data_IF_371983826273
#
_entry.id   IF_371983826273
#
_cell.length_a   1.000
_cell.length_b   1.000
_cell.length_c   1.000
_cell.angle_alpha   90.00
_cell.angle_beta   90.00
_cell.angle_gamma   90.00
#
_symmetry.space_group_name_H-M   'P 1'
#
loop_
_entity.id
_entity.type
_entity.pdbx_description
1 polymer ?
#
# COMPACT_ATOMS: atom_id res chain seq x y z
N UNK A 1 -78.24 45.43 -71.54
CA UNK A 1 -79.28 44.83 -72.00
C UNK A 1 -79.67 43.65 -71.02
N UNK A 2 -80.26 43.42 -69.78
CA UNK A 2 -81.37 42.94 -70.03
C UNK A 2 -81.27 41.87 -68.52
N UNK A 3 -81.95 42.03 -67.82
CA UNK A 3 -82.48 41.15 -66.90
C UNK A 3 -82.13 40.28 -66.35
N UNK A 4 -82.13 40.12 -64.35
CA UNK A 4 -83.18 39.54 -63.56
C UNK A 4 -83.97 38.26 -63.89
N UNK A 5 -83.37 37.50 -62.80
CA UNK A 5 -84.65 37.17 -61.84
C UNK A 5 -84.09 36.06 -60.78
N UNK A 6 -83.96 36.40 -59.39
CA UNK A 6 -84.83 36.03 -58.74
C UNK A 6 -84.99 34.06 -58.74
N UNK A 7 -84.39 33.75 -57.21
CA UNK A 7 -85.24 33.06 -56.35
C UNK A 7 -84.23 32.39 -55.37
N UNK A 8 -84.40 33.32 -53.85
CA UNK A 8 -84.49 32.04 -52.76
C UNK A 8 -85.08 30.97 -52.17
N UNK A 9 -85.66 30.28 -51.43
CA UNK A 9 -84.15 29.90 -51.25
C UNK A 9 -84.07 28.09 -50.76
N UNK A 10 -83.32 27.21 -49.94
CA UNK A 10 -83.48 26.28 -49.58
C UNK A 10 -82.25 25.84 -48.27
N UNK A 11 -82.90 26.13 -47.29
CA UNK A 11 -82.79 25.84 -45.76
C UNK A 11 -82.29 24.32 -46.26
N UNK A 12 -81.10 23.80 -45.64
CA UNK A 12 -81.36 22.59 -44.86
C UNK A 12 -80.39 22.89 -43.95
N UNK A 13 -80.86 22.32 -42.84
CA UNK A 13 -80.42 21.94 -41.57
C UNK A 13 -79.08 21.20 -41.17
N UNK A 14 -78.09 21.60 -40.43
CA UNK A 14 -77.32 21.07 -39.28
C UNK A 14 -76.70 19.81 -40.17
N UNK A 15 -75.53 19.78 -40.19
CA UNK A 15 -74.53 18.44 -40.07
C UNK A 15 -73.39 18.64 -38.83
N UNK A 16 -73.48 18.69 -37.93
CA UNK A 16 -72.55 18.94 -37.01
C UNK A 16 -71.39 18.21 -36.79
N UNK A 17 -70.44 18.65 -37.94
CA UNK A 17 -68.62 17.97 -37.84
C UNK A 17 -68.66 18.02 -36.98
N UNK A 18 -68.48 17.32 -35.86
CA UNK A 18 -67.44 17.30 -34.71
C UNK A 18 -66.28 16.97 -34.87
N UNK A 19 -65.34 17.62 -35.00
CA UNK A 19 -63.96 17.14 -35.56
C UNK A 19 -63.24 17.03 -34.04
N UNK A 20 -63.05 16.08 -33.49
CA UNK A 20 -62.31 15.06 -33.11
C UNK A 20 -60.76 15.42 -33.11
N UNK A 21 -60.61 16.46 -32.74
CA UNK A 21 -58.95 16.30 -32.73
C UNK A 21 -58.30 15.53 -31.57
N UNK A 22 -57.77 14.23 -32.42
CA UNK A 22 -57.27 13.59 -31.32
C UNK A 22 -55.62 14.49 -31.25
N UNK A 23 -55.86 14.53 -30.19
CA UNK A 23 -54.57 15.36 -29.59
C UNK A 23 -53.56 14.05 -29.04
N UNK A 24 -52.75 13.08 -30.09
CA UNK A 24 -51.88 12.43 -29.52
C UNK A 24 -50.51 13.29 -29.01
N UNK A 25 -50.90 13.41 -27.68
CA UNK A 25 -49.64 14.08 -26.58
C UNK A 25 -48.59 12.72 -26.89
N UNK A 26 -47.89 12.90 -28.01
CA UNK A 26 -46.37 12.70 -28.18
C UNK A 26 -45.77 12.76 -26.61
N UNK A 27 -45.81 12.19 -25.68
CA UNK A 27 -44.88 12.56 -24.43
C UNK A 27 -43.52 12.25 -24.47
N UNK A 28 -42.91 12.97 -25.43
CA UNK A 28 -41.30 13.47 -25.62
C UNK A 28 -40.86 13.30 -24.28
N UNK A 29 -40.42 12.42 -23.79
CA UNK A 29 -39.73 12.03 -22.57
C UNK A 29 -38.32 12.78 -23.06
N UNK A 30 -38.11 14.14 -22.77
CA UNK A 30 -37.02 14.80 -23.15
C UNK A 30 -36.19 14.45 -21.81
N UNK A 31 -34.92 13.40 -22.68
CA UNK A 31 -33.96 13.24 -22.13
C UNK A 31 -33.02 14.20 -21.36
N UNK A 32 -33.08 14.64 -20.13
CA UNK A 32 -32.48 15.65 -19.87
C UNK A 32 -30.93 15.59 -19.60
N UNK A 33 -30.01 16.05 -20.34
CA UNK A 33 -29.02 16.09 -20.73
C UNK A 33 -28.18 16.64 -19.24
N UNK A 34 -27.54 15.49 -18.58
CA UNK A 34 -26.79 15.84 -17.55
C UNK A 34 -25.61 16.85 -17.45
N UNK A 35 -25.60 17.83 -16.86
CA UNK A 35 -24.90 18.84 -16.82
C UNK A 35 -23.45 18.35 -17.68
N UNK A 36 -22.60 18.94 -17.80
CA UNK A 36 -21.04 18.41 -17.35
C UNK A 36 -20.33 18.42 -16.15
N UNK A 37 -20.20 19.15 -15.38
CA UNK A 37 -20.16 19.21 -14.03
C UNK A 37 -20.62 17.48 -13.35
N UNK A 38 -21.71 17.75 -13.91
CA UNK A 38 -22.65 16.20 -12.79
C UNK A 38 -22.09 14.54 -13.44
N UNK A 39 -21.41 14.67 -15.03
CA UNK A 39 -21.04 13.73 -15.75
C UNK A 39 -19.59 13.93 -15.15
N UNK A 40 -18.81 14.96 -14.40
CA UNK A 40 -17.54 14.94 -14.31
C UNK A 40 -17.50 14.27 -12.67
N UNK A 41 -18.27 14.45 -12.05
CA UNK A 41 -18.59 14.25 -10.49
C UNK A 41 -18.85 12.96 -10.95
N UNK A 42 -19.91 12.13 -11.34
CA UNK A 42 -19.98 10.90 -11.82
C UNK A 42 -18.88 9.81 -12.09
N UNK A 43 -17.78 11.03 -13.23
CA UNK A 43 -16.42 9.68 -13.26
C UNK A 43 -15.32 9.83 -12.51
N UNK A 44 -15.34 10.96 -11.63
CA UNK A 44 -14.87 11.09 -10.27
C UNK A 44 -14.78 9.88 -9.42
N UNK A 45 -15.65 9.38 -8.81
CA UNK A 45 -16.65 8.73 -7.98
C UNK A 45 -16.84 7.40 -8.60
N UNK A 46 -16.76 6.95 -9.94
CA UNK A 46 -16.52 6.13 -10.71
C UNK A 46 -14.91 5.34 -10.42
N UNK A 47 -14.32 6.85 -10.92
CA UNK A 47 -12.67 6.07 -10.49
C UNK A 47 -11.99 5.91 -9.29
N UNK A 48 -12.84 6.94 -8.19
CA UNK A 48 -12.83 6.53 -6.85
C UNK A 48 -13.19 5.15 -6.34
N UNK A 49 -13.94 5.06 -6.88
CA UNK A 49 -14.25 3.58 -6.22
C UNK A 49 -14.18 2.48 -6.89
N UNK A 50 -13.44 2.37 -8.63
CA UNK A 50 -12.75 1.31 -8.73
C UNK A 50 -11.13 1.15 -8.22
N UNK A 51 -10.49 2.85 -7.62
CA UNK A 51 -9.43 2.47 -7.22
C UNK A 51 -9.13 1.88 -5.81
N UNK A 52 -10.67 2.15 -5.27
CA UNK A 52 -11.18 1.78 -3.94
C UNK A 52 -10.87 -0.14 -4.32
N UNK A 53 -11.48 -0.07 -4.61
CA UNK A 53 -12.06 -2.36 -5.15
C UNK A 53 -10.34 -2.49 -5.56
N UNK A 54 -9.92 -2.39 -6.37
CA UNK A 54 -8.26 -2.56 -6.70
C UNK A 54 -7.59 -2.71 -5.45
N UNK A 55 -7.64 -1.89 -4.66
CA UNK A 55 -6.58 -1.19 -3.80
C UNK A 55 -7.10 -2.36 -2.61
N UNK A 56 -8.23 -2.85 -2.40
CA UNK A 56 -8.74 -4.17 -1.90
C UNK A 56 -8.60 -5.35 -2.27
N UNK A 57 -8.14 -5.58 -3.74
CA UNK A 57 -7.64 -6.87 -4.14
C UNK A 57 -6.80 -7.61 -3.01
N UNK A 58 -6.71 -8.38 -2.71
CA UNK A 58 -5.49 -8.77 -2.09
C UNK A 58 -4.32 -9.87 -2.81
N UNK A 59 -4.83 -9.90 -4.46
CA UNK A 59 -3.85 -9.99 -5.28
C UNK A 59 -2.60 -8.71 -5.87
N UNK A 60 -4.11 -7.95 -6.14
CA UNK A 60 -2.70 -6.53 -6.04
C UNK A 60 -2.18 -6.29 -5.32
N UNK A 61 -2.69 -6.38 -3.62
CA UNK A 61 -1.89 -6.14 -2.69
C UNK A 61 -0.17 -7.17 -2.37
N UNK A 62 -0.42 -8.14 -2.82
CA UNK A 62 0.62 -9.32 -2.77
C UNK A 62 1.65 -8.81 -3.82
N UNK A 63 0.80 -8.66 -5.21
CA UNK A 63 2.04 -8.79 -6.31
C UNK A 63 2.56 -6.78 -6.46
N UNK A 64 2.03 -6.42 -6.10
CA UNK A 64 2.92 -4.84 -5.93
C UNK A 64 2.85 -3.83 -4.58
N UNK A 65 2.42 -3.82 -3.65
CA UNK A 65 2.79 -3.63 -2.09
C UNK A 65 3.22 -3.88 -1.14
N UNK A 66 2.92 -5.71 -1.06
CA UNK A 66 3.54 -6.52 0.42
C UNK A 66 4.34 -8.24 -1.18
N UNK A 67 5.23 -7.58 -1.93
CA UNK A 67 5.65 -8.93 -2.17
C UNK A 67 6.30 -9.46 -1.51
N UNK A 68 6.33 -11.23 -1.86
CA UNK A 68 7.14 -11.65 -0.63
C UNK A 68 8.25 -12.48 -1.43
N UNK A 69 8.94 -11.59 -2.80
CA UNK A 69 10.11 -12.71 -3.36
C UNK A 69 11.44 -13.63 -2.23
N UNK A 70 11.83 -14.19 -2.70
CA UNK A 70 12.93 -14.99 -2.09
C UNK A 70 12.12 -15.57 -0.74
N UNK A 71 10.84 -16.09 -1.06
CA UNK A 71 10.05 -16.60 -0.11
C UNK A 71 10.83 -17.50 1.17
N UNK A 72 11.21 -18.89 0.04
CA UNK A 72 11.65 -20.08 0.70
C UNK A 72 13.28 -19.75 1.70
N UNK A 73 13.87 -18.80 1.12
CA UNK A 73 15.05 -18.02 1.32
C UNK A 73 15.07 -17.60 3.18
N UNK A 74 13.86 -16.83 2.72
CA UNK A 74 13.19 -15.67 3.85
C UNK A 74 12.59 -16.57 5.18
N UNK A 75 11.80 -17.86 4.93
CA UNK A 75 11.78 -19.37 5.36
C UNK A 75 12.30 -19.68 6.63
N UNK A 76 13.33 -20.02 5.31
CA UNK A 76 14.80 -20.97 5.94
C UNK A 76 15.53 -20.24 7.26
N UNK A 77 15.64 -18.66 6.91
CA UNK A 77 16.66 -18.50 7.80
C UNK A 77 15.89 -17.76 9.17
N UNK A 78 14.56 -17.23 8.67
CA UNK A 78 13.45 -17.34 10.09
C UNK A 78 13.04 -18.17 10.73
N UNK A 79 12.80 -19.80 10.31
CA UNK A 79 13.20 -20.54 11.10
C UNK A 79 14.16 -20.88 11.84
N UNK A 80 15.31 -20.61 10.94
CA UNK A 80 16.80 -21.41 11.75
C UNK A 80 17.00 -20.40 13.25
N UNK A 81 16.65 -19.07 12.82
CA UNK A 81 17.12 -17.91 13.78
C UNK A 81 15.95 -17.75 14.85
N UNK A 82 14.83 -18.17 14.72
CA UNK A 82 13.44 -18.09 15.25
C UNK A 82 13.16 -16.58 15.75
N UNK A 83 13.20 -15.83 14.30
CA UNK A 83 12.65 -14.63 13.96
C UNK A 83 11.23 -15.16 12.91
N UNK A 84 10.32 -14.39 13.70
CA UNK A 84 9.21 -14.04 12.78
C UNK A 84 9.59 -13.83 11.18
N UNK A 85 9.34 -14.84 9.91
CA UNK A 85 8.79 -14.50 8.54
C UNK A 85 8.47 -13.41 7.94
N UNK A 86 7.21 -12.97 8.51
CA UNK A 86 6.85 -11.62 8.08
C UNK A 86 7.70 -10.48 8.72
N UNK A 87 7.73 -10.64 9.90
CA UNK A 87 9.09 -9.25 10.20
C UNK A 87 10.26 -8.87 9.76
N UNK A 88 10.72 -10.28 9.41
CA UNK A 88 11.91 -10.68 8.07
C UNK A 88 11.72 -9.79 6.68
N UNK A 89 10.29 -10.44 5.67
CA UNK A 89 9.66 -9.62 4.88
C UNK A 89 9.44 -7.91 4.96
N UNK A 90 8.74 -7.69 6.13
CA UNK A 90 8.95 -6.38 6.43
C UNK A 90 10.10 -5.31 6.73
N UNK A 91 11.19 -5.85 6.80
CA UNK A 91 12.39 -5.44 7.02
C UNK A 91 12.95 -4.66 5.75
N UNK A 92 13.34 -6.30 4.56
CA UNK A 92 13.25 -6.12 3.38
C UNK A 92 12.59 -5.33 2.80
N UNK A 93 10.80 -5.40 2.71
CA UNK A 93 10.56 -4.45 2.26
C UNK A 93 10.77 -2.63 2.55
N UNK A 94 10.32 -2.73 3.90
CA UNK A 94 11.28 -1.20 4.54
C UNK A 94 12.54 -0.66 3.78
N UNK A 95 13.57 -1.55 3.74
CA UNK A 95 14.98 -1.20 3.34
C UNK A 95 15.63 -0.95 1.82
N UNK A 96 14.64 -2.08 1.02
CA UNK A 96 15.39 -2.53 -0.21
C UNK A 96 14.29 -2.25 -1.22
N UNK A 97 12.86 -2.92 -0.89
CA UNK A 97 11.32 -2.61 -1.55
C UNK A 97 11.74 -4.23 -2.56
N UNK A 98 12.73 -5.14 -1.71
CA UNK A 98 13.18 -6.39 -2.62
C UNK A 98 14.17 -5.97 -3.54
N UNK A 99 14.80 -5.16 -3.32
CA UNK A 99 15.77 -4.70 -4.39
C UNK A 99 16.99 -5.24 -4.25
N UNK A 100 17.71 -6.34 -4.92
CA UNK A 100 18.52 -6.74 -4.47
C UNK A 100 20.03 -6.30 -4.67
N UNK A 101 20.49 -5.08 -5.51
CA UNK A 101 21.35 -4.52 -6.10
C UNK A 101 21.23 -3.03 -5.45
N UNK A 102 20.63 -3.20 -4.01
CA UNK A 102 20.01 -1.50 -3.75
C UNK A 102 21.40 -1.17 -2.70
N UNK A 103 22.29 0.09 -2.97
CA UNK A 103 23.06 0.74 -2.18
C UNK A 103 22.63 2.21 -1.88
N UNK A 104 22.61 2.28 -0.34
CA UNK A 104 22.67 3.44 0.05
C UNK A 104 23.48 4.52 -0.12
N UNK A 105 23.24 5.71 0.34
CA UNK A 105 24.60 6.75 0.26
C UNK A 105 25.30 6.36 1.39
N UNK A 106 24.87 5.71 2.25
CA UNK A 106 25.98 5.43 3.60
C UNK A 106 26.42 4.39 3.31
N UNK A 107 26.46 3.51 2.07
CA UNK A 107 26.96 2.02 1.90
C UNK A 107 26.54 0.70 2.09
N UNK A 108 25.39 1.10 2.85
CA UNK A 108 24.61 -0.13 3.21
C UNK A 108 24.08 -0.91 2.16
N UNK A 109 23.95 -2.24 2.00
CA UNK A 109 24.24 -3.19 0.75
C UNK A 109 22.83 -4.40 0.70
N UNK A 110 22.20 -4.34 -0.51
CA UNK A 110 21.07 -6.00 -0.33
C UNK A 110 20.02 -5.07 -0.05
N UNK A 111 19.38 -6.48 0.12
CA UNK A 111 18.00 -6.67 0.90
C UNK A 111 17.46 -5.81 1.99
N UNK A 112 18.73 -6.30 2.87
CA UNK A 112 18.18 -5.74 4.34
C UNK A 112 19.60 -5.03 4.63
N UNK A 113 19.50 -4.10 3.49
CA UNK A 113 20.70 -2.52 4.18
C UNK A 113 21.75 -2.61 5.34
N UNK A 114 22.61 -4.42 4.99
CA UNK A 114 23.80 -4.03 5.77
C UNK A 114 24.74 -3.11 5.81
N UNK A 115 25.09 -2.64 6.70
CA UNK A 115 26.38 -2.11 6.78
C UNK A 115 27.71 -2.54 6.35
N UNK A 116 28.64 -2.65 5.19
CA UNK A 116 30.07 -3.51 5.62
C UNK A 116 30.53 -4.04 6.33
N UNK A 117 30.94 -3.05 7.73
CA UNK A 117 31.41 -2.69 8.82
C UNK A 117 30.38 -4.20 9.98
N UNK A 118 29.16 -3.99 9.91
CA UNK A 118 28.03 -5.04 9.95
C UNK A 118 28.24 -6.09 9.86
N UNK A 119 28.26 -6.16 8.26
CA UNK A 119 27.95 -7.50 8.09
C UNK A 119 29.82 -8.68 7.97
N UNK A 120 30.88 -7.54 8.19
CA UNK A 120 32.20 -7.80 8.59
C UNK A 120 31.93 -8.34 10.17
N UNK A 121 31.32 -8.06 11.38
CA UNK A 121 31.25 -8.56 12.16
C UNK A 121 30.32 -9.72 12.75
N UNK A 122 28.72 -9.26 11.90
CA UNK A 122 27.92 -10.65 12.00
C UNK A 122 28.49 -11.92 11.37
N UNK A 123 29.84 -11.64 10.09
CA UNK A 123 30.56 -13.03 10.05
C UNK A 123 31.76 -13.23 10.98
N UNK A 124 32.01 -12.45 11.76
CA UNK A 124 33.00 -13.00 12.91
C UNK A 124 31.87 -13.74 13.54
N UNK A 125 31.00 -13.56 14.27
CA UNK A 125 30.10 -13.80 15.10
C UNK A 125 29.66 -15.22 15.10
N UNK A 126 29.31 -15.42 13.78
CA UNK A 126 29.22 -16.90 13.09
C UNK A 126 30.17 -17.81 12.28
N UNK A 127 31.26 -17.39 12.67
CA UNK A 127 32.37 -17.88 12.15
C UNK A 127 32.33 -18.32 10.62
N UNK A 128 31.81 -17.24 9.87
CA UNK A 128 31.74 -16.97 8.23
C UNK A 128 32.97 -16.65 7.28
N UNK A 129 33.96 -17.18 7.15
CA UNK A 129 35.57 -16.51 6.58
C UNK A 129 35.26 -16.67 4.95
N UNK A 130 33.86 -17.03 4.58
CA UNK A 130 33.79 -16.94 2.92
C UNK A 130 33.02 -15.15 2.80
N UNK A 131 32.97 -14.58 3.93
CA UNK A 131 32.49 -12.97 3.93
C UNK A 131 33.39 -12.39 2.88
N UNK A 132 32.70 -11.55 2.09
CA UNK A 132 33.24 -10.25 1.43
C UNK A 132 32.76 -9.13 1.50
N UNK A 133 32.58 -7.97 1.12
CA UNK A 133 31.90 -6.97 1.75
C UNK A 133 30.80 -7.01 0.41
N UNK A 134 31.03 -7.77 -0.73
CA UNK A 134 30.34 -7.82 -2.40
C UNK A 134 29.58 -8.64 -2.29
N UNK A 135 29.46 -9.75 -1.46
CA UNK A 135 28.95 -10.33 -1.12
C UNK A 135 27.25 -10.30 -0.27
N UNK A 136 27.27 -9.29 0.42
CA UNK A 136 26.10 -8.73 1.07
C UNK A 136 25.36 -8.15 -0.40
N UNK A 137 25.42 -8.20 -1.81
CA UNK A 137 24.30 -8.78 -2.95
C UNK A 137 23.54 -9.84 -3.21
N UNK A 138 24.60 -10.96 -2.44
CA UNK A 138 24.18 -11.95 -2.42
C UNK A 138 22.62 -12.25 -1.63
N UNK A 139 21.80 -12.70 -2.35
CA UNK A 139 20.28 -12.90 -1.90
C UNK A 139 20.05 -13.63 -0.74
N UNK A 140 20.76 -14.90 -0.41
CA UNK A 140 21.22 -15.79 0.79
C UNK A 140 21.97 -15.43 1.70
N UNK A 141 23.43 -14.75 1.34
CA UNK A 141 24.24 -14.16 2.42
C UNK A 141 23.38 -12.69 3.29
N UNK A 142 22.55 -11.99 2.51
CA UNK A 142 21.61 -10.94 2.92
C UNK A 142 20.74 -11.12 3.57
N UNK A 143 20.19 -12.45 3.45
CA UNK A 143 19.17 -12.61 4.57
C UNK A 143 19.52 -13.46 5.57
N UNK A 144 20.84 -14.27 5.23
CA UNK A 144 21.16 -15.46 6.80
C UNK A 144 21.67 -13.58 7.29
N UNK A 145 22.78 -12.86 6.96
CA UNK A 145 23.08 -12.21 7.90
C UNK A 145 22.21 -11.30 8.64
N UNK A 146 21.39 -10.35 7.65
CA UNK A 146 20.41 -9.62 8.47
C UNK A 146 19.25 -10.20 9.31
N UNK A 147 19.00 -11.25 8.95
CA UNK A 147 18.20 -11.82 9.93
C UNK A 147 18.57 -13.01 11.17
N UNK A 148 20.18 -13.00 10.86
CA UNK A 148 20.35 -13.25 12.69
C UNK A 148 20.72 -11.91 13.31
N UNK A 149 20.90 -10.82 12.51
CA UNK A 149 21.15 -9.74 13.58
C UNK A 149 19.79 -9.15 13.81
N UNK A 150 18.78 -9.37 13.42
CA UNK A 150 17.56 -9.14 14.13
C UNK A 150 17.11 -10.00 14.88
N UNK A 151 17.88 -11.64 14.88
CA UNK A 151 17.24 -12.38 16.51
C UNK A 151 18.23 -11.85 17.65
N UNK A 152 19.34 -11.25 16.90
CA UNK A 152 20.31 -11.47 18.00
C UNK A 152 19.52 -9.57 19.00
N UNK A 153 19.60 -8.69 18.32
CA UNK A 153 18.95 -7.75 18.58
C UNK A 153 16.87 -7.92 19.29
N UNK A 154 16.56 -9.32 18.99
CA UNK A 154 15.38 -9.25 19.40
C UNK A 154 15.74 -9.85 21.05
N UNK A 155 16.90 -11.02 20.66
CA UNK A 155 17.61 -11.23 22.26
C UNK A 155 17.78 -10.22 23.12
N UNK A 156 18.79 -9.37 22.74
CA UNK A 156 19.10 -8.17 23.33
C UNK A 156 18.03 -7.24 23.86
N UNK A 157 16.63 -7.05 23.15
CA UNK A 157 15.93 -6.11 24.06
C UNK A 157 14.87 -6.99 24.62
N UNK A 158 15.13 -8.68 24.93
CA UNK A 158 14.05 -8.64 25.48
C UNK A 158 13.08 -9.32 24.74
N UNK A 159 12.53 -9.33 23.37
CA UNK A 159 11.92 -9.52 22.44
C UNK A 159 10.86 -8.50 21.92
N UNK A 160 11.17 -7.44 22.95
CA UNK A 160 10.83 -5.47 22.43
C UNK A 160 10.98 -5.39 21.11
N UNK A 161 9.94 -5.50 19.94
CA UNK A 161 9.82 -5.35 18.34
C UNK A 161 10.58 -4.08 17.96
N UNK A 162 10.13 -2.82 18.75
CA UNK A 162 10.29 -1.38 18.70
C UNK A 162 11.54 -1.19 19.41
N UNK A 163 12.59 -1.88 20.07
CA UNK A 163 13.58 -1.30 20.40
C UNK A 163 14.51 -2.16 18.98
N UNK A 164 14.11 -3.34 19.18
CA UNK A 164 14.96 -4.00 18.36
C UNK A 164 14.94 -3.35 16.76
N UNK A 165 13.99 -2.57 16.02
CA UNK A 165 13.72 -2.43 15.62
C UNK A 165 14.35 -1.27 15.06
N UNK A 166 14.24 -0.18 15.99
CA UNK A 166 14.85 0.89 16.40
C UNK A 166 16.75 0.73 16.27
N UNK A 167 17.16 -0.20 16.85
CA UNK A 167 18.63 -0.70 17.50
C UNK A 167 19.20 -0.67 15.58
N UNK A 168 18.36 -1.69 14.93
CA UNK A 168 18.51 -2.29 13.72
C UNK A 168 18.52 -1.26 12.28
N UNK A 169 17.91 0.01 12.72
CA UNK A 169 18.21 1.39 12.02
C UNK A 169 18.99 2.42 12.25
N UNK A 170 19.00 2.75 14.03
CA UNK A 170 19.89 4.03 14.24
C UNK A 170 21.03 3.06 14.67
N UNK A 171 21.27 1.98 15.11
CA UNK A 171 22.44 0.83 16.09
C UNK A 171 21.71 1.01 17.16
N UNK A 172 22.39 0.10 18.49
CA UNK A 172 22.09 -0.34 19.39
C UNK A 172 22.37 0.72 20.64
N UNK A 173 23.83 1.83 20.30
CA UNK A 173 24.37 2.30 20.91
C UNK A 173 23.37 3.48 21.22
N UNK A 174 22.88 4.12 20.00
CA UNK A 174 21.37 4.74 20.00
C UNK A 174 20.44 4.74 21.20
N UNK A 175 20.08 3.85 20.86
CA UNK A 175 19.02 2.75 21.84
C UNK A 175 19.27 3.14 23.10
N UNK A 176 20.38 2.56 23.62
CA UNK A 176 20.84 2.65 25.12
C UNK A 176 20.76 4.11 25.73
N UNK A 177 21.26 4.69 24.61
CA UNK A 177 21.33 6.12 24.72
C UNK A 177 20.12 6.90 25.39
N UNK A 178 19.09 6.36 24.39
CA UNK A 178 17.94 7.13 24.75
C UNK A 178 17.31 6.16 26.03
N UNK A 179 17.03 4.96 26.00
CA UNK A 179 16.69 4.54 27.36
C UNK A 179 17.57 4.99 28.59
N UNK A 180 18.28 5.41 29.06
CA UNK A 180 18.86 5.78 29.66
C UNK A 180 18.54 7.28 30.01
N UNK A 181 18.38 8.00 28.88
CA UNK A 181 18.37 9.34 28.79
C UNK A 181 16.72 10.18 29.34
N UNK A 182 15.77 8.60 28.55
CA UNK A 182 14.59 8.97 28.61
C UNK A 182 13.87 8.20 29.58
N UNK A 183 14.84 7.55 30.80
CA UNK A 183 14.25 6.50 31.25
C UNK A 183 13.12 5.69 30.86
N UNK A 184 13.86 5.13 29.60
CA UNK A 184 12.70 3.95 28.72
C UNK A 184 13.26 2.49 29.71
N UNK A 185 12.65 1.93 29.67
CA UNK A 185 12.53 0.58 30.31
C UNK A 185 12.13 -0.48 29.07
N UNK A 186 12.52 -1.90 29.08
CA UNK A 186 12.55 -2.85 28.24
C UNK A 186 11.00 -3.07 27.73
N UNK A 187 10.06 -2.74 28.38
CA UNK A 187 8.54 -2.58 28.12
C UNK A 187 8.57 -1.60 27.12
N UNK A 188 9.83 -0.83 26.60
CA UNK A 188 9.17 0.53 26.17
C UNK A 188 8.15 0.29 24.62
N UNK A 189 7.11 0.60 24.31
CA UNK A 189 6.73 0.76 22.74
C UNK A 189 6.23 1.53 21.97
N UNK A 190 6.15 3.08 22.65
CA UNK A 190 5.41 4.35 22.09
C UNK A 190 6.51 4.65 21.15
N UNK A 191 6.76 4.03 19.87
CA UNK A 191 7.85 4.89 18.58
C UNK A 191 7.57 5.66 18.15
N UNK A 192 6.60 6.47 18.44
CA UNK A 192 5.85 7.96 18.35
C UNK A 192 7.34 9.12 19.28
N UNK A 193 8.06 8.38 20.50
CA UNK A 193 8.45 9.12 21.36
C UNK A 193 10.05 8.58 20.54
N UNK A 194 10.54 8.31 19.61
CA UNK A 194 12.18 7.95 19.07
C UNK A 194 12.49 9.25 18.50
N UNK A 195 14.00 9.66 19.11
CA UNK A 195 14.16 11.11 18.77
C UNK A 195 14.67 11.22 17.63
N UNK A 196 15.27 10.23 16.60
CA UNK A 196 15.58 10.22 15.71
C UNK A 196 14.17 10.02 14.47
N UNK A 197 13.51 11.35 13.85
CA UNK A 197 12.78 11.23 13.02
C UNK A 197 12.55 10.11 12.15
N UNK A 198 13.67 9.67 11.09
CA UNK A 198 13.96 8.62 10.20
C UNK A 198 13.77 7.30 10.58
N UNK A 199 14.56 7.09 12.14
CA UNK A 199 13.94 5.81 12.86
C UNK A 199 12.81 5.47 13.48
N UNK A 200 11.99 6.87 13.78
CA UNK A 200 10.47 6.45 13.78
C UNK A 200 9.94 6.20 13.11
N UNK A 201 10.18 6.60 11.45
CA UNK A 201 9.18 6.57 10.45
C UNK A 201 9.70 5.06 10.06
N UNK A 202 10.68 4.72 10.18
CA UNK A 202 11.54 3.41 9.74
C UNK A 202 10.58 2.36 10.31
N UNK A 203 10.72 1.82 12.22
CA UNK A 203 10.06 1.67 13.08
C UNK A 203 8.48 1.46 12.43
N UNK A 204 7.95 2.77 12.48
CA UNK A 204 6.10 2.60 12.02
C UNK A 204 6.34 1.75 10.61
N UNK A 205 7.06 1.99 9.48
CA UNK A 205 6.80 1.21 8.32
C UNK A 205 6.79 -0.43 8.59
N UNK A 206 8.09 -0.57 9.25
CA UNK A 206 8.21 -2.05 9.40
C UNK A 206 7.11 -2.83 10.23
N UNK A 207 6.49 -1.99 11.26
CA UNK A 207 5.42 -2.82 11.74
C UNK A 207 4.05 -2.79 11.35
N UNK A 208 3.74 -1.54 10.46
CA UNK A 208 2.55 -1.35 9.64
C UNK A 208 2.80 -2.15 8.37
N UNK A 209 3.95 -2.65 7.50
CA UNK A 209 4.26 -4.06 6.63
C UNK A 209 4.18 -5.19 7.28
N UNK A 210 4.66 -5.50 8.40
CA UNK A 210 4.30 -6.64 9.11
C UNK A 210 2.92 -7.02 9.59
N UNK A 211 2.02 -5.93 9.85
CA UNK A 211 0.27 -6.10 9.79
C UNK A 211 0.13 -6.91 8.66
N UNK A 212 0.30 -6.11 7.45
CA UNK A 212 -0.58 -6.43 6.31
C UNK A 212 0.35 -7.89 5.89
N UNK A 213 1.45 -7.76 6.00
CA UNK A 213 2.36 -9.49 5.96
C UNK A 213 1.18 -10.48 6.41
N UNK A 214 1.21 -10.79 8.22
CA UNK A 214 0.34 -11.06 8.88
C UNK A 214 -0.89 -11.73 7.93
N UNK A 215 -1.70 -10.35 7.59
CA UNK A 215 -2.92 -10.56 6.98
C UNK A 215 -3.10 -10.83 5.43
N UNK A 216 -2.00 -11.21 4.88
CA UNK A 216 -1.84 -11.50 3.14
C UNK A 216 -1.07 -12.79 3.24
N UNK A 217 -0.34 -13.86 3.82
CA UNK A 217 0.62 -14.48 4.32
C UNK A 217 0.35 -15.86 5.45
N UNK A 218 -0.47 -15.92 5.63
CA UNK A 218 -1.25 -16.72 6.48
C UNK A 218 -0.74 -17.96 6.97
#
# INVERSE_FOLDING_TARGET
FVRILDREPCDFSRGRFRSERIHHQVNIKTKRKMSFWKKLLLMILVLASLSYFVWQNEDFQRKYLYPYDYQDTINFYADRYEVDRNLVASVILAESKFRQDATSVHGARGLMQIMPETGNWIATQIEDDSFSVDKLYNVNMNIKYGTWYLSELQTEFEGNEVLALAAYNAGRGNVYEWMEKYHWDINFKDYTKIPFPETREYVKRVLENKKHYNKLYK
#
